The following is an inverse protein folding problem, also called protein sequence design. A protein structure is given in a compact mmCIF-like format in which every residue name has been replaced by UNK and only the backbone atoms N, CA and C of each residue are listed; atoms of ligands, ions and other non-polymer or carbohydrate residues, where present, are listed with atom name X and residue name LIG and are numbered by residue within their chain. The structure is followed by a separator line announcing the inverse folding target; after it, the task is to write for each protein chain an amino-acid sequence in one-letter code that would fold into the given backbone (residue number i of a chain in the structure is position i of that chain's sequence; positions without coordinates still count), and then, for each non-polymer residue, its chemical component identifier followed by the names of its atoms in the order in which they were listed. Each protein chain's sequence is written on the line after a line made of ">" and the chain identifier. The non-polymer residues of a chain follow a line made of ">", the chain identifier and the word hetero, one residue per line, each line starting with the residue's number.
data_IF_843933839065
#
_entry.id   IF_843933839065
#
_cell.length_a   1.000
_cell.length_b   1.000
_cell.length_c   1.000
_cell.angle_alpha   90.00
_cell.angle_beta   90.00
_cell.angle_gamma   90.00
#
_symmetry.space_group_name_H-M   'P 1'
#
loop_
_entity.id
_entity.type
_entity.pdbx_description
1 polymer ?
#
# COMPACT_ATOMS: atom_id res chain seq x y z
N UNK A 1 -19.76 0.26 12.27
CA UNK A 1 -18.38 -0.03 12.63
C UNK A 1 -19.00 -0.99 13.73
N UNK A 2 -17.61 -1.92 13.78
CA UNK A 2 -17.63 -2.92 15.14
C UNK A 2 -18.08 -2.21 16.25
N UNK A 3 -18.31 -2.16 17.43
CA UNK A 3 -18.09 -1.86 18.42
C UNK A 3 -16.40 -2.21 18.96
N UNK A 4 -16.16 -1.20 19.74
CA UNK A 4 -14.90 -1.53 20.63
C UNK A 4 -14.88 -2.78 21.35
N UNK A 5 -13.45 -3.37 20.91
CA UNK A 5 -13.17 -4.95 21.70
C UNK A 5 -13.83 -5.69 21.06
N UNK A 6 -14.13 -5.78 19.71
CA UNK A 6 -13.80 -7.22 19.24
C UNK A 6 -13.20 -7.14 18.35
N UNK A 7 -12.28 -8.64 18.56
CA UNK A 7 -11.26 -8.99 17.73
C UNK A 7 -11.66 -9.29 15.85
N UNK A 8 -10.88 -8.42 15.55
CA UNK A 8 -11.33 -7.99 14.33
C UNK A 8 -10.99 -9.00 12.92
N UNK A 9 -10.06 -10.03 13.60
CA UNK A 9 -8.75 -10.91 12.68
C UNK A 9 -10.32 -11.97 12.01
N UNK A 10 -11.30 -11.76 12.91
CA UNK A 10 -12.80 -12.60 12.01
C UNK A 10 -13.83 -11.95 10.55
N UNK A 11 -13.12 -10.72 10.65
CA UNK A 11 -14.17 -9.99 9.68
C UNK A 11 -13.13 -9.56 8.04
N UNK A 12 -11.99 -9.66 8.05
CA UNK A 12 -11.29 -9.63 7.09
C UNK A 12 -11.89 -10.14 5.46
N UNK A 13 -12.53 -11.47 5.68
CA UNK A 13 -13.29 -11.25 4.20
C UNK A 13 -14.54 -11.20 4.33
N UNK A 14 -15.06 -10.48 4.98
CA UNK A 14 -16.70 -9.96 4.89
C UNK A 14 -16.85 -8.73 4.51
N UNK A 15 -15.52 -7.85 4.67
CA UNK A 15 -15.55 -5.94 3.78
C UNK A 15 -14.36 -6.58 2.29
N UNK A 16 -14.19 -7.51 2.25
CA UNK A 16 -13.52 -8.09 0.49
C UNK A 16 -14.59 -7.89 -0.65
N UNK A 17 -14.62 -7.11 -1.66
CA UNK A 17 -15.65 -7.06 -2.63
C UNK A 17 -16.24 -7.93 -3.23
N UNK A 18 -15.56 -9.36 -3.02
CA UNK A 18 -15.87 -10.79 -3.42
C UNK A 18 -17.24 -11.46 -2.50
N UNK A 19 -17.09 -10.48 -1.36
CA UNK A 19 -17.77 -11.50 -0.25
C UNK A 19 -19.21 -10.86 -0.40
N UNK A 20 -20.45 -11.76 0.33
CA UNK A 20 -21.69 -11.83 -0.12
C UNK A 20 -22.34 -10.53 0.86
N UNK A 21 -21.53 -10.21 1.61
CA UNK A 21 -21.92 -8.90 2.74
C UNK A 21 -21.66 -7.59 1.95
N UNK A 22 -20.72 -7.73 0.88
CA UNK A 22 -19.92 -6.45 0.42
C UNK A 22 -21.13 -5.76 -0.66
N UNK A 23 -21.26 -7.25 -1.03
CA UNK A 23 -22.32 -6.95 -2.44
C UNK A 23 -23.41 -6.00 -1.55
N UNK A 24 -24.00 -5.91 -0.76
CA UNK A 24 -25.20 -4.94 0.08
C UNK A 24 -24.86 -3.98 0.33
N UNK A 25 -23.62 -3.37 0.49
CA UNK A 25 -22.84 -2.26 1.12
C UNK A 25 -22.86 -1.33 -0.33
N UNK A 26 -22.42 -1.88 -1.49
CA UNK A 26 -21.76 -1.35 -2.66
C UNK A 26 -23.24 -1.02 -3.06
N UNK A 27 -24.63 -2.04 -2.94
CA UNK A 27 -25.86 -1.91 -4.11
C UNK A 27 -26.46 -0.38 -3.29
N UNK A 28 -26.32 -0.08 -2.02
CA UNK A 28 -26.87 0.58 -1.04
C UNK A 28 -26.69 1.75 -1.39
N UNK A 29 -25.21 2.09 -2.25
CA UNK A 29 -24.96 3.26 -2.25
C UNK A 29 -25.09 3.71 -3.21
N UNK A 30 -25.18 2.97 -4.54
CA UNK A 30 -25.40 2.99 -5.92
C UNK A 30 -26.72 3.44 -5.53
N UNK A 31 -28.39 3.36 -4.44
CA UNK A 31 -29.41 3.46 -4.97
C UNK A 31 -29.69 4.87 -4.05
N UNK A 32 -28.64 5.39 -3.40
CA UNK A 32 -28.29 6.66 -3.05
C UNK A 32 -28.02 7.94 -3.47
N UNK A 33 -27.25 7.40 -4.33
CA UNK A 33 -27.14 8.66 -6.03
C UNK A 33 -27.92 9.08 -6.59
N UNK A 34 -29.59 8.27 -6.44
CA UNK A 34 -30.47 8.76 -7.22
C UNK A 34 -31.33 9.86 -6.76
N UNK A 35 -31.50 10.09 -5.42
CA UNK A 35 -31.96 10.94 -4.66
C UNK A 35 -31.43 11.97 -3.60
N UNK A 36 -29.96 12.40 -4.28
CA UNK A 36 -29.74 13.72 -4.13
C UNK A 36 -29.85 14.70 -4.56
N UNK A 37 -30.67 15.72 -3.74
CA UNK A 37 -31.03 16.87 -3.73
C UNK A 37 -30.00 17.89 -4.81
N UNK A 38 -30.17 18.83 -5.71
CA UNK A 38 -29.03 19.16 -6.27
C UNK A 38 -28.33 20.21 -5.15
N UNK A 39 -26.61 19.69 -5.21
CA UNK A 39 -25.69 20.71 -3.91
C UNK A 39 -26.77 22.25 -3.93
N UNK A 40 -26.68 22.80 -2.70
CA UNK A 40 -26.62 24.36 -2.69
C UNK A 40 -25.14 25.07 -3.48
N UNK A 41 -25.28 26.12 -3.99
CA UNK A 41 -24.25 26.94 -4.85
C UNK A 41 -23.73 27.14 -3.96
N UNK A 42 -22.35 26.55 -3.93
CA UNK A 42 -20.90 26.90 -3.02
C UNK A 42 -20.69 25.41 -2.26
N UNK A 43 -20.97 24.30 -2.22
CA UNK A 43 -20.64 23.39 -1.81
C UNK A 43 -19.91 22.37 -2.41
N UNK A 44 -19.32 23.08 -3.88
CA UNK A 44 -18.53 22.31 -4.97
C UNK A 44 -16.85 23.62 -4.99
N UNK A 45 -16.07 22.91 -4.38
CA UNK A 45 -15.03 23.95 -5.34
C UNK A 45 -14.61 23.56 -6.17
N UNK A 46 -14.83 24.14 -7.65
CA UNK A 46 -14.80 23.96 -8.61
C UNK A 46 -13.44 24.13 -9.68
N UNK A 47 -13.39 22.85 -9.53
CA UNK A 47 -11.96 22.54 -10.02
C UNK A 47 -11.99 22.56 -11.39
N UNK A 48 -10.85 23.59 -11.41
CA UNK A 48 -10.76 24.35 -12.53
C UNK A 48 -9.43 23.28 -13.56
N UNK A 49 -10.50 22.73 -14.48
CA UNK A 49 -9.88 21.32 -15.85
C UNK A 49 -11.00 21.08 -16.34
N UNK A 50 -10.99 21.20 -17.43
CA UNK A 50 -12.32 21.37 -18.42
C UNK A 50 -12.75 19.49 -18.72
N UNK A 51 -13.96 19.80 -18.32
CA UNK A 51 -14.65 18.38 -18.02
C UNK A 51 -15.25 17.63 -19.22
N UNK A 52 -14.26 17.09 -19.94
CA UNK A 52 -14.13 15.64 -20.60
C UNK A 52 -15.13 14.52 -19.55
N UNK A 53 -16.08 14.87 -19.43
CA UNK A 53 -17.05 13.94 -18.40
C UNK A 53 -16.59 12.09 -18.44
N UNK A 54 -15.88 12.04 -19.44
CA UNK A 54 -15.49 10.17 -19.07
C UNK A 54 -14.40 10.21 -17.79
N UNK A 55 -14.52 9.34 -16.94
CA UNK A 55 -13.70 9.04 -15.93
C UNK A 55 -12.53 8.79 -16.78
N UNK A 56 -11.18 9.25 -16.52
CA UNK A 56 -10.35 8.99 -17.19
C UNK A 56 -10.07 7.52 -16.87
N UNK A 57 -9.44 6.41 -17.73
CA UNK A 57 -9.32 5.01 -17.34
C UNK A 57 -8.05 5.09 -16.36
N UNK A 58 -8.56 3.95 -15.51
CA UNK A 58 -7.67 3.89 -14.54
C UNK A 58 -6.05 3.14 -14.98
N UNK A 59 -5.24 4.20 -14.36
CA UNK A 59 -4.54 3.44 -15.13
C UNK A 59 -3.60 2.20 -14.41
N UNK A 60 -3.23 1.41 -14.82
CA UNK A 60 -2.79 -0.05 -14.38
C UNK A 60 -1.48 0.19 -13.18
N UNK A 61 -1.98 -0.37 -12.77
CA UNK A 61 -1.33 -0.62 -11.10
C UNK A 61 0.64 -0.72 -11.29
N UNK A 62 0.84 -1.30 -12.28
CA UNK A 62 2.10 -1.36 -12.83
C UNK A 62 2.67 -0.09 -13.32
N UNK A 63 1.84 0.77 -13.96
CA UNK A 63 2.30 1.71 -14.33
C UNK A 63 2.26 3.18 -13.17
N UNK A 64 1.35 2.69 -12.41
CA UNK A 64 1.61 4.24 -11.12
C UNK A 64 2.67 3.85 -10.35
N UNK A 65 2.99 2.40 -10.40
CA UNK A 65 4.65 2.15 -9.53
C UNK A 65 5.70 2.67 -10.07
N UNK A 66 5.79 2.34 -11.71
CA UNK A 66 6.65 3.00 -12.40
C UNK A 66 6.97 4.22 -12.36
N UNK A 67 5.91 5.39 -12.10
CA UNK A 67 5.67 6.54 -12.60
C UNK A 67 6.35 7.37 -11.06
N UNK A 68 5.79 6.75 -9.88
CA UNK A 68 6.13 7.35 -8.92
C UNK A 68 7.47 7.28 -8.47
N UNK A 69 8.06 5.98 -9.07
CA UNK A 69 9.09 5.63 -8.62
C UNK A 69 10.43 6.24 -9.39
N UNK A 70 10.19 6.79 -10.55
CA UNK A 70 10.95 7.45 -11.23
C UNK A 70 10.96 8.87 -10.66
N UNK A 71 9.63 8.76 -10.41
CA UNK A 71 9.58 10.68 -9.90
C UNK A 71 10.32 10.99 -8.28
N UNK A 72 10.48 9.61 -7.45
CA UNK A 72 11.41 9.72 -6.02
C UNK A 72 13.24 9.86 -6.81
N UNK A 73 13.74 8.98 -7.55
CA UNK A 73 14.41 8.72 -7.89
C UNK A 73 15.10 9.90 -8.57
N UNK A 74 14.94 10.47 -9.46
CA UNK A 74 14.96 11.80 -10.41
C UNK A 74 14.65 13.31 -9.80
N UNK A 75 13.94 12.99 -8.62
CA UNK A 75 13.51 14.61 -8.10
C UNK A 75 14.20 14.52 -6.37
N UNK A 76 15.10 15.83 -6.11
CA UNK A 76 15.88 15.73 -4.98
C UNK A 76 15.05 15.74 -3.87
N UNK A 77 14.49 15.55 -2.87
CA UNK A 77 14.00 15.40 -1.88
C UNK A 77 14.00 17.15 -0.83
N UNK A 78 15.41 17.40 -0.88
CA UNK A 78 15.54 18.58 -0.30
C UNK A 78 15.22 20.13 -1.09
N UNK A 79 15.84 19.96 -2.13
CA UNK A 79 15.54 21.12 -3.12
C UNK A 79 14.48 21.03 -4.65
N UNK A 80 13.62 19.99 -4.18
CA UNK A 80 12.90 19.22 -5.69
C UNK A 80 13.88 19.78 -6.62
N UNK A 81 14.95 19.96 -7.50
CA UNK A 81 15.88 20.07 -8.15
C UNK A 81 15.65 18.83 -9.15
N UNK A 82 16.09 18.67 -10.18
CA UNK A 82 16.31 17.39 -10.96
C UNK A 82 17.69 16.81 -10.59
N UNK A 83 18.00 15.46 -10.69
CA UNK A 83 18.54 14.17 -10.11
C UNK A 83 19.06 13.83 -11.60
N UNK A 84 20.17 12.73 -11.78
CA UNK A 84 20.56 12.19 -12.87
C UNK A 84 21.30 10.76 -12.03
N UNK A 85 20.83 9.59 -12.58
CA UNK A 85 21.35 8.32 -12.22
C UNK A 85 23.25 8.01 -12.13
N UNK A 86 23.51 7.95 -11.31
CA UNK A 86 24.90 7.96 -11.24
C UNK A 86 25.44 6.38 -11.63
N UNK A 87 25.03 5.54 -11.38
CA UNK A 87 25.14 4.22 -11.53
C UNK A 87 24.11 3.46 -11.51
N UNK A 88 23.67 1.90 -11.94
CA UNK A 88 22.83 1.49 -11.83
C UNK A 88 23.31 0.13 -11.99
N UNK A 89 23.10 -0.95 -10.72
CA UNK A 89 23.37 -2.23 -10.20
C UNK A 89 22.63 -3.08 -9.88
N UNK A 90 23.02 -4.52 -11.46
CA UNK A 90 21.82 -5.18 -11.69
C UNK A 90 22.60 -6.66 -11.09
N UNK A 91 23.24 -6.72 -10.80
CA UNK A 91 23.77 -7.79 -10.30
C UNK A 91 24.34 -7.98 -8.29
N UNK A 92 24.44 -9.36 -7.68
CA UNK A 92 24.53 -8.96 -6.05
C UNK A 92 25.79 -8.51 -6.30
N UNK A 93 26.93 -9.01 -7.08
CA UNK A 93 28.35 -8.28 -6.62
C UNK A 93 28.33 -6.55 -6.66
N UNK A 94 27.66 -5.70 -7.97
CA UNK A 94 27.74 -4.68 -8.34
C UNK A 94 26.94 -3.75 -7.06
N UNK A 95 25.91 -4.31 -6.26
CA UNK A 95 25.09 -4.09 -5.37
C UNK A 95 26.11 -3.99 -3.80
N UNK A 96 26.37 -4.96 -3.87
CA UNK A 96 27.55 -5.33 -2.24
C UNK A 96 28.70 -4.21 -2.48
N UNK A 97 29.19 -3.70 -4.05
CA UNK A 97 30.06 -3.41 -4.06
C UNK A 97 29.58 -1.86 -3.57
N UNK A 98 28.54 -1.03 -4.49
CA UNK A 98 28.22 -0.08 -4.38
C UNK A 98 27.87 0.72 -2.63
N UNK A 99 26.97 -0.43 -2.53
CA UNK A 99 26.93 -0.54 -1.03
C UNK A 99 27.84 -0.20 0.04
N UNK A 100 28.62 -0.81 0.26
CA UNK A 100 30.18 -0.60 0.70
C UNK A 100 30.76 0.01 0.54
N UNK A 101 31.05 0.91 -0.41
CA UNK A 101 31.17 2.62 -0.77
C UNK A 101 30.48 3.49 -0.34
N UNK A 102 29.44 3.62 -0.07
CA UNK A 102 28.37 4.41 0.71
C UNK A 102 28.53 3.90 2.11
N UNK A 103 28.87 2.89 2.85
CA UNK A 103 29.15 2.47 4.34
C UNK A 103 28.03 2.13 4.32
N UNK A 104 27.19 1.60 3.39
CA UNK A 104 25.76 0.70 3.87
C UNK A 104 25.99 -0.95 3.62
N UNK A 105 26.95 -1.28 3.75
CA UNK A 105 27.32 -2.15 3.74
C UNK A 105 26.48 -3.05 4.08
N UNK A 106 26.56 -4.64 3.98
CA UNK A 106 25.75 -5.82 4.84
C UNK A 106 25.79 -5.56 6.14
N UNK A 107 24.62 -4.61 6.87
CA UNK A 107 25.22 -5.17 8.41
C UNK A 107 23.92 -6.74 8.70
N UNK A 108 24.93 -7.26 9.96
CA UNK A 108 24.44 -8.54 10.50
C UNK A 108 22.96 -8.77 11.20
N UNK A 109 22.41 -8.76 11.04
CA UNK A 109 21.01 -9.23 11.58
C UNK A 109 21.73 -8.76 13.14
N UNK A 110 20.96 -8.41 13.89
CA UNK A 110 21.21 -7.80 15.62
C UNK A 110 21.19 -9.17 16.03
N UNK A 111 22.00 -9.42 16.81
CA UNK A 111 22.63 -10.46 17.50
C UNK A 111 21.87 -11.15 18.86
N UNK A 112 20.58 -10.11 18.81
CA UNK A 112 20.04 -10.92 19.91
C UNK A 112 19.45 -12.23 19.69
N UNK A 113 19.99 -13.02 20.58
CA UNK A 113 19.26 -13.96 20.92
C UNK A 113 17.96 -13.29 21.48
N UNK A 114 16.98 -13.29 20.77
CA UNK A 114 15.54 -13.47 21.66
C UNK A 114 15.30 -15.04 21.96
N UNK A 115 15.39 -15.40 23.09
CA UNK A 115 14.99 -16.61 23.51
C UNK A 115 13.47 -16.45 23.73
N UNK A 116 12.83 -17.37 22.24
CA UNK A 116 11.75 -17.47 21.86
C UNK A 116 11.11 -19.11 22.92
N UNK A 117 10.56 -18.34 24.25
CA UNK A 117 10.03 -19.49 24.66
C UNK A 117 8.67 -19.49 23.47
N UNK A 118 8.43 -21.15 23.30
CA UNK A 118 7.43 -21.33 22.55
C UNK A 118 6.46 -21.76 23.59
N UNK A 119 5.64 -21.12 24.01
CA UNK A 119 4.30 -21.48 24.73
C UNK A 119 3.73 -22.94 24.24
N UNK A 120 3.87 -23.61 25.85
CA UNK A 120 3.45 -25.09 26.04
C UNK A 120 2.29 -25.26 24.74
N UNK A 121 1.35 -24.24 24.17
CA UNK A 121 0.19 -24.88 23.20
C UNK A 121 0.32 -24.55 21.50
N UNK A 122 1.74 -24.30 21.31
CA UNK A 122 2.43 -24.35 20.32
C UNK A 122 3.02 -25.65 19.99
N UNK A 123 3.25 -26.38 20.79
CA UNK A 123 4.22 -27.92 21.30
C UNK A 123 3.21 -28.58 20.53
N UNK A 124 3.39 -29.05 18.56
CA UNK A 124 2.59 -29.91 18.42
C UNK A 124 3.06 -31.30 18.46
N UNK A 125 2.30 -31.82 19.47
CA UNK A 125 3.08 -33.39 19.64
C UNK A 125 3.28 -34.37 18.87
N UNK A 126 3.99 -34.15 17.57
CA UNK A 126 4.03 -35.62 16.57
C UNK A 126 5.17 -36.31 16.92
N UNK A 127 4.55 -37.24 18.27
CA UNK A 127 4.95 -38.50 18.87
C UNK A 127 5.48 -39.53 17.77
N UNK A 128 6.60 -39.77 17.63
CA UNK A 128 6.89 -41.08 16.97
C UNK A 128 6.54 -42.77 17.39
N UNK A 129 5.48 -43.34 16.31
CA UNK A 129 5.27 -44.39 16.21
C UNK A 129 6.73 -45.35 16.55
#
# INVERSE_FOLDING_TARGET
>A
MPPPRFHLLRYWRTLEPSAPASRRAHARARRRDREQAPPARGDQLELIGDTDDAPAPRKRWAWLLAHVFAADVETCPRCSGPMRWAEVANTRAQITRLLAEHGLGPRAPPATRVGVSVPEQLMLGFGKE
#
